data_IF_619749450397
#
_entry.id   IF_619749450397
#
_cell.length_a   1.000
_cell.length_b   1.000
_cell.length_c   1.000
_cell.angle_alpha   90.00
_cell.angle_beta   90.00
_cell.angle_gamma   90.00
#
_symmetry.space_group_name_H-M   'P 1'
#
loop_
_entity.id
_entity.type
_entity.pdbx_description
1 polymer ?
#
# COMPACT_ATOMS: atom_id res chain seq x y z
N UNK A 1 -27.62 -29.08 -58.06
CA UNK A 1 -26.30 -29.37 -57.58
C UNK A 1 -26.22 -30.71 -57.38
N UNK A 2 -25.38 -31.00 -57.65
CA UNK A 2 -24.85 -32.59 -57.57
C UNK A 2 -24.83 -32.79 -55.85
N UNK A 3 -24.46 -33.77 -55.08
CA UNK A 3 -25.17 -33.92 -53.68
C UNK A 3 -23.40 -34.03 -53.25
N UNK A 4 -22.15 -33.64 -53.97
CA UNK A 4 -21.01 -33.91 -53.50
C UNK A 4 -20.46 -32.07 -53.57
N UNK A 5 -21.29 -31.53 -53.99
CA UNK A 5 -20.80 -29.80 -54.32
C UNK A 5 -21.67 -29.46 -52.61
N UNK A 6 -22.88 -30.29 -52.49
CA UNK A 6 -24.15 -29.51 -51.17
C UNK A 6 -22.88 -29.69 -50.21
N UNK A 7 -22.40 -30.96 -49.92
CA UNK A 7 -21.48 -31.56 -48.85
C UNK A 7 -20.29 -30.28 -48.60
N UNK A 8 -19.64 -30.21 -49.52
CA UNK A 8 -18.54 -29.54 -49.52
C UNK A 8 -18.74 -28.24 -49.27
N UNK A 9 -20.14 -27.01 -49.52
CA UNK A 9 -20.58 -26.36 -49.11
C UNK A 9 -21.04 -26.22 -47.77
N UNK A 10 -21.43 -27.37 -47.03
CA UNK A 10 -21.94 -27.52 -45.60
C UNK A 10 -20.46 -27.55 -45.12
N UNK A 11 -19.65 -28.62 -45.63
CA UNK A 11 -18.61 -28.87 -44.86
C UNK A 11 -17.73 -27.25 -44.78
N UNK A 12 -17.61 -26.26 -45.95
CA UNK A 12 -17.09 -24.79 -45.65
C UNK A 12 -17.92 -23.89 -44.88
N UNK A 13 -19.15 -24.10 -44.34
CA UNK A 13 -19.58 -23.14 -43.52
C UNK A 13 -19.58 -23.49 -42.24
N UNK A 14 -19.73 -24.70 -42.06
CA UNK A 14 -19.15 -25.23 -40.76
C UNK A 14 -17.57 -24.74 -40.24
N UNK A 15 -16.89 -24.97 -41.11
CA UNK A 15 -15.04 -24.30 -40.77
C UNK A 15 -15.32 -22.90 -40.58
N UNK A 16 -16.03 -22.35 -41.45
CA UNK A 16 -15.94 -20.63 -41.31
C UNK A 16 -16.58 -20.44 -39.66
N UNK A 17 -18.32 -21.36 -39.43
CA UNK A 17 -18.69 -21.14 -38.39
C UNK A 17 -17.61 -21.60 -37.49
N UNK A 18 -16.71 -22.04 -37.07
CA UNK A 18 -15.70 -22.73 -35.82
C UNK A 18 -14.91 -21.41 -35.88
N UNK A 19 -14.38 -21.16 -37.14
CA UNK A 19 -13.34 -19.98 -36.71
C UNK A 19 -14.01 -18.63 -36.67
N UNK A 20 -14.94 -18.17 -36.63
CA UNK A 20 -15.85 -17.36 -35.73
C UNK A 20 -16.09 -17.23 -34.90
N UNK A 21 -16.44 -18.72 -34.05
CA UNK A 21 -17.20 -18.98 -32.74
C UNK A 21 -15.33 -18.82 -31.83
N UNK A 22 -14.46 -19.42 -32.74
CA UNK A 22 -13.01 -18.96 -32.04
C UNK A 22 -12.74 -17.62 -31.53
N UNK A 23 -12.40 -16.86 -32.87
CA UNK A 23 -12.15 -15.23 -32.96
C UNK A 23 -12.64 -14.73 -31.80
N UNK A 24 -14.43 -14.89 -31.89
CA UNK A 24 -15.56 -14.44 -30.79
C UNK A 24 -15.47 -14.79 -28.96
N UNK A 25 -14.70 -15.85 -28.67
CA UNK A 25 -14.29 -16.66 -27.66
C UNK A 25 -12.94 -15.43 -27.68
N UNK A 26 -11.98 -16.09 -28.16
CA UNK A 26 -10.50 -15.43 -27.85
C UNK A 26 -10.14 -14.36 -27.65
N UNK A 27 -11.30 -13.06 -28.39
CA UNK A 27 -11.53 -11.55 -27.90
C UNK A 27 -11.92 -11.53 -26.69
N UNK A 28 -13.28 -12.18 -26.53
CA UNK A 28 -13.58 -12.20 -24.93
C UNK A 28 -12.76 -11.68 -23.88
N UNK A 29 -11.99 -13.60 -24.46
CA UNK A 29 -11.04 -13.89 -23.01
C UNK A 29 -9.74 -12.93 -23.09
N UNK A 30 -9.20 -12.01 -24.14
CA UNK A 30 -8.05 -11.22 -24.11
C UNK A 30 -9.06 -9.47 -23.44
N UNK A 31 -10.04 -9.35 -23.88
CA UNK A 31 -10.73 -8.14 -22.67
C UNK A 31 -11.55 -8.77 -21.73
N UNK A 32 -11.19 -9.32 -20.97
CA UNK A 32 -11.47 -9.95 -19.75
C UNK A 32 -10.15 -9.79 -18.76
N UNK A 33 -8.64 -10.32 -19.52
CA UNK A 33 -7.75 -10.51 -19.03
C UNK A 33 -7.20 -8.78 -18.89
N UNK A 34 -7.72 -8.08 -19.98
CA UNK A 34 -7.41 -6.42 -20.05
C UNK A 34 -8.13 -5.95 -19.17
N UNK A 35 -9.09 -6.22 -18.71
CA UNK A 35 -10.19 -5.49 -17.32
C UNK A 35 -9.63 -5.83 -16.08
N UNK A 36 -8.77 -7.30 -15.47
CA UNK A 36 -8.15 -7.82 -14.24
C UNK A 36 -7.08 -7.34 -14.51
N UNK A 37 -6.21 -6.91 -15.62
CA UNK A 37 -5.01 -5.80 -15.25
C UNK A 37 -5.53 -3.94 -14.94
N UNK A 38 -6.18 -3.93 -15.62
CA UNK A 38 -6.85 -2.76 -15.48
C UNK A 38 -7.45 -2.76 -13.90
N UNK A 39 -7.93 -3.23 -13.36
CA UNK A 39 -8.70 -3.36 -11.71
C UNK A 39 -7.33 -3.92 -10.76
N UNK A 40 -6.53 -4.32 -11.22
CA UNK A 40 -5.36 -4.87 -10.26
C UNK A 40 -4.10 -3.00 -10.15
N UNK A 41 -4.69 -2.90 -11.45
CA UNK A 41 -3.93 -1.13 -11.45
C UNK A 41 -4.46 -0.30 -11.12
N UNK A 42 -5.68 -0.21 -10.50
CA UNK A 42 -6.48 0.64 -9.84
C UNK A 42 -5.82 0.44 -8.28
N UNK A 43 -6.14 -1.10 -7.99
CA UNK A 43 -5.75 -0.86 -6.55
C UNK A 43 -4.44 -0.82 -6.52
N UNK A 44 -3.07 -1.30 -7.45
CA UNK A 44 -2.32 -0.31 -6.58
C UNK A 44 -1.90 1.22 -6.69
N UNK A 45 -2.49 1.84 -7.45
CA UNK A 45 -2.91 3.13 -7.88
C UNK A 45 -3.28 4.15 -6.22
N UNK A 46 -4.13 3.20 -5.95
CA UNK A 46 -5.15 3.29 -4.19
C UNK A 46 -4.27 3.22 -3.55
N UNK A 47 -2.94 2.26 -3.34
CA UNK A 47 -1.92 2.51 -2.29
C UNK A 47 -1.07 3.65 -2.27
N UNK A 48 -0.70 3.27 -4.01
CA UNK A 48 0.47 4.51 -4.53
C UNK A 48 -0.09 6.12 -4.36
N UNK A 49 -1.44 6.33 -3.80
CA UNK A 49 -1.79 7.61 -3.42
C UNK A 49 -2.12 7.46 -2.11
N UNK A 50 -2.15 6.50 -1.37
CA UNK A 50 -1.97 6.56 0.15
C UNK A 50 -1.04 7.00 0.68
N UNK A 51 0.43 6.24 0.16
CA UNK A 51 1.32 6.47 0.33
C UNK A 51 2.16 7.75 0.11
N UNK A 52 1.60 8.20 -1.16
CA UNK A 52 2.25 10.20 -1.66
C UNK A 52 1.55 10.52 -0.02
N UNK A 53 0.16 10.78 0.27
CA UNK A 53 -0.33 11.26 1.10
C UNK A 53 0.10 11.37 2.17
N UNK A 54 0.57 9.87 2.42
CA UNK A 54 1.57 10.18 4.46
C UNK A 54 2.85 10.92 4.52
N UNK A 55 3.43 10.79 3.41
CA UNK A 55 4.71 11.70 2.66
C UNK A 55 4.42 12.99 2.61
N UNK A 56 3.58 13.65 2.43
CA UNK A 56 2.80 14.67 2.16
C UNK A 56 2.36 15.09 4.15
N UNK A 57 1.92 14.38 4.69
CA UNK A 57 2.47 14.33 6.03
C UNK A 57 3.11 14.73 6.50
N UNK A 58 4.15 14.28 6.18
CA UNK A 58 5.69 14.55 7.14
C UNK A 58 6.47 15.89 6.39
N UNK A 59 6.06 15.74 5.15
CA UNK A 59 6.34 17.44 4.80
C UNK A 59 5.51 18.43 5.21
N UNK A 60 4.51 18.80 5.94
CA UNK A 60 4.08 19.51 6.72
C UNK A 60 4.55 19.66 7.56
N UNK A 61 5.32 18.85 8.39
CA UNK A 61 5.53 19.33 10.11
C UNK A 61 7.09 19.96 9.41
N UNK A 62 7.08 20.97 10.36
CA UNK A 62 7.95 22.16 9.79
C UNK A 62 9.68 21.27 10.58
N UNK A 63 10.15 20.37 9.63
CA UNK A 63 11.14 19.74 9.65
C UNK A 63 12.06 20.75 9.71
N UNK A 64 12.09 21.80 9.09
CA UNK A 64 13.35 23.10 9.93
C UNK A 64 13.68 23.67 11.03
N UNK A 65 12.16 23.35 11.93
CA UNK A 65 12.35 23.58 13.10
C UNK A 65 13.12 22.58 14.06
N UNK A 66 12.77 21.56 13.32
CA UNK A 66 13.65 20.27 14.37
C UNK A 66 15.33 20.25 13.87
N UNK A 67 15.68 20.70 13.18
CA UNK A 67 17.02 20.76 12.67
C UNK A 67 17.85 19.26 12.19
N UNK A 68 16.85 18.80 11.53
CA UNK A 68 16.84 17.86 10.61
C UNK A 68 18.06 17.88 9.85
N UNK A 69 18.83 16.56 9.52
CA UNK A 69 19.95 16.57 8.46
C UNK A 69 19.49 17.04 7.45
N UNK A 70 19.67 18.21 6.97
CA UNK A 70 19.17 18.52 5.78
C UNK A 70 19.06 17.65 4.36
N UNK A 71 20.11 17.21 4.20
CA UNK A 71 20.28 15.83 3.27
C UNK A 71 18.82 14.53 3.05
N UNK A 72 18.17 14.63 4.44
CA UNK A 72 17.22 13.28 4.19
C UNK A 72 15.99 14.44 3.90
N UNK A 73 15.67 14.87 4.58
CA UNK A 73 14.62 15.85 4.17
C UNK A 73 14.63 16.24 2.80
N UNK A 74 15.82 16.71 2.04
CA UNK A 74 15.96 17.17 0.47
C UNK A 74 15.42 15.72 -0.49
N UNK A 75 15.97 14.68 0.22
CA UNK A 75 16.34 13.66 -0.43
C UNK A 75 14.32 13.12 -0.24
N UNK A 76 13.82 13.12 0.86
CA UNK A 76 11.92 13.06 0.50
C UNK A 76 11.49 13.91 -0.35
N UNK A 77 11.81 15.66 0.00
CA UNK A 77 11.34 16.48 -0.87
C UNK A 77 11.44 16.12 -3.14
N UNK A 78 12.49 16.07 -2.93
CA UNK A 78 12.71 15.54 -3.89
C UNK A 78 12.08 14.03 -4.76
N UNK A 79 12.21 13.47 -3.92
CA UNK A 79 11.34 11.85 -4.26
C UNK A 79 9.88 12.24 -4.51
N UNK A 80 8.97 13.16 -3.99
CA UNK A 80 7.79 13.70 -3.84
C UNK A 80 7.55 14.69 -5.33
N UNK A 81 8.47 15.56 -5.18
CA UNK A 81 8.48 16.19 -6.26
C UNK A 81 8.34 15.32 -7.73
N UNK A 82 9.21 14.47 -7.94
CA UNK A 82 9.30 13.27 -8.92
C UNK A 82 8.04 12.70 -9.02
N UNK A 83 7.35 12.01 -8.19
CA UNK A 83 6.48 11.46 -7.88
C UNK A 83 5.27 12.11 -8.47
N UNK A 84 4.80 13.24 -7.77
CA UNK A 84 4.06 14.41 -8.36
C UNK A 84 3.87 14.24 -10.23
N UNK A 85 5.63 15.06 -10.08
CA UNK A 85 5.33 15.10 -12.05
C UNK A 85 5.33 13.77 -12.73
N UNK A 86 5.49 12.76 -12.14
CA UNK A 86 5.48 10.99 -12.50
C UNK A 86 4.02 11.21 -12.94
N UNK A 87 3.09 11.00 -11.75
CA UNK A 87 1.65 10.89 -11.43
C UNK A 87 1.26 12.28 -12.72
N UNK A 88 1.17 13.28 -12.62
CA UNK A 88 0.78 14.04 -13.84
C UNK A 88 1.00 13.91 -15.39
N UNK A 89 1.91 13.00 -15.52
CA UNK A 89 2.26 12.58 -17.10
C UNK A 89 1.47 11.30 -17.24
N UNK A 90 0.72 10.63 -16.28
CA UNK A 90 -0.17 9.39 -16.59
C UNK A 90 1.16 8.46 -16.80
N UNK A 91 2.11 8.57 -17.39
CA UNK A 91 3.25 7.82 -17.64
C UNK A 91 3.28 6.28 -16.21
N UNK A 92 2.71 5.21 -16.58
CA UNK A 92 2.95 3.99 -15.26
C UNK A 92 4.48 3.52 -15.59
N UNK A 93 5.34 3.52 -16.02
CA UNK A 93 6.74 3.33 -15.53
C UNK A 93 7.52 4.72 -15.36
N UNK A 94 6.59 5.90 -15.67
CA UNK A 94 7.05 6.86 -14.83
C UNK A 94 7.00 7.02 -13.45
N UNK A 95 6.09 6.75 -13.49
CA UNK A 95 5.28 7.21 -12.20
C UNK A 95 5.71 5.62 -11.15
N UNK A 96 5.92 4.35 -11.50
CA UNK A 96 6.75 3.00 -11.43
C UNK A 96 8.25 3.89 -10.80
N UNK A 97 9.36 4.47 -11.45
CA UNK A 97 10.38 4.66 -11.09
C UNK A 97 10.43 5.85 -10.00
N UNK A 98 9.20 6.63 -10.03
CA UNK A 98 9.27 7.12 -8.90
C UNK A 98 8.88 7.38 -7.53
N UNK A 99 8.23 6.14 -7.67
CA UNK A 99 7.38 5.80 -6.91
C UNK A 99 8.73 4.90 -5.58
N UNK A 100 9.70 4.20 -6.95
CA UNK A 100 10.81 3.47 -5.91
C UNK A 100 11.77 4.65 -5.28
N UNK A 101 11.81 5.54 -5.37
CA UNK A 101 12.65 6.26 -4.80
C UNK A 101 12.21 7.06 -3.41
N UNK A 102 11.09 7.16 -3.69
CA UNK A 102 9.88 7.42 -2.30
C UNK A 102 10.40 5.73 -1.38
N UNK A 103 10.41 4.73 -1.75
CA UNK A 103 10.66 3.33 -0.82
C UNK A 103 11.80 3.22 -0.56
N UNK A 104 13.17 3.82 -1.10
CA UNK A 104 14.52 4.29 -0.52
C UNK A 104 14.31 4.89 0.52
N UNK A 105 14.18 6.24 0.73
CA UNK A 105 14.05 7.08 1.05
C UNK A 105 13.60 6.99 3.04
N UNK A 106 12.06 6.69 2.96
CA UNK A 106 11.18 6.53 3.63
C UNK A 106 11.77 5.52 5.01
N UNK A 107 11.86 4.47 4.77
CA UNK A 107 12.66 3.44 5.74
C UNK A 107 13.88 4.19 6.27
N UNK A 108 14.78 4.67 5.58
CA UNK A 108 15.83 5.59 6.13
C UNK A 108 15.66 6.37 7.08
N UNK A 109 14.73 7.63 6.46
CA UNK A 109 13.69 8.53 6.97
C UNK A 109 13.65 8.35 8.60
N UNK A 110 12.96 7.06 8.46
CA UNK A 110 11.91 6.46 10.26
C UNK A 110 13.54 6.18 10.87
N UNK A 111 14.06 5.40 10.48
CA UNK A 111 15.17 4.49 10.92
C UNK A 111 16.10 6.03 11.69
N UNK A 112 16.40 7.25 11.07
CA UNK A 112 17.01 8.39 11.64
C UNK A 112 16.03 9.33 12.34
N UNK A 113 15.03 9.03 12.16
CA UNK A 113 13.72 9.82 13.33
C UNK A 113 13.98 9.02 14.71
N UNK A 114 14.32 8.18 14.53
CA UNK A 114 14.07 7.07 16.19
C UNK A 114 15.39 6.76 16.45
N UNK A 115 16.32 7.36 15.58
CA UNK A 115 17.91 7.12 16.58
C UNK A 115 18.10 8.97 17.20
N UNK A 116 17.04 9.49 17.09
CA UNK A 116 17.28 11.26 17.11
C UNK A 116 15.81 11.44 18.22
N UNK A 117 16.17 11.70 19.68
CA UNK A 117 15.30 11.61 20.77
C UNK A 117 13.88 13.08 20.27
N UNK A 118 14.86 13.80 19.52
CA UNK A 118 13.91 15.23 19.17
C UNK A 118 12.83 15.05 18.19
N UNK A 119 13.44 13.85 17.51
CA UNK A 119 12.50 13.98 16.33
C UNK A 119 11.60 12.96 17.16
N UNK A 120 11.93 11.20 17.76
CA UNK A 120 10.82 10.65 18.06
C UNK A 120 9.80 11.27 18.95
N UNK A 121 9.75 12.46 19.85
CA UNK A 121 8.94 13.19 20.35
C UNK A 121 7.95 13.69 19.68
N UNK A 122 8.16 13.66 17.94
CA UNK A 122 7.06 14.31 17.50
C UNK A 122 5.99 13.52 16.71
N UNK A 123 5.22 13.12 17.59
CA UNK A 123 3.85 11.74 17.20
C UNK A 123 3.80 12.12 15.73
N UNK A 124 2.96 13.01 15.00
CA UNK A 124 2.94 13.15 13.50
C UNK A 124 4.20 12.99 13.04
N UNK A 125 4.71 13.12 13.28
CA UNK A 125 6.40 12.73 12.12
C UNK A 125 6.60 11.25 11.57
N UNK A 126 6.86 10.57 13.14
CA UNK A 126 7.18 9.14 13.80
C UNK A 126 5.97 8.53 12.84
N UNK A 127 4.47 8.90 13.16
CA UNK A 127 3.31 8.30 12.94
C UNK A 127 3.38 8.40 11.19
N UNK A 128 3.50 9.38 10.65
CA UNK A 128 3.62 9.46 9.50
C UNK A 128 4.40 8.54 8.48
N UNK A 129 6.14 8.78 8.92
CA UNK A 129 6.57 7.83 8.58
C UNK A 129 6.73 6.24 8.46
N UNK A 130 5.86 5.58 10.08
CA UNK A 130 5.77 4.54 9.93
C UNK A 130 4.58 3.86 9.03
N UNK A 131 3.18 4.72 9.24
CA UNK A 131 2.63 4.76 8.09
C UNK A 131 2.96 4.67 6.49
N UNK A 132 3.90 5.62 6.48
CA UNK A 132 4.36 5.45 4.85
C UNK A 132 4.92 4.47 4.59
N UNK A 133 5.86 3.41 5.47
CA UNK A 133 6.32 2.51 5.03
C UNK A 133 5.77 1.43 5.12
N UNK A 134 4.46 0.97 6.10
CA UNK A 134 3.23 0.55 6.02
C UNK A 134 2.58 0.23 4.78
N UNK A 135 2.60 1.55 4.20
CA UNK A 135 2.11 1.38 2.51
C UNK A 135 2.70 0.87 1.58
N UNK A 136 4.62 0.77 1.84
CA UNK A 136 5.07 0.31 0.83
C UNK A 136 5.12 -1.33 1.07
N UNK A 137 5.02 -1.59 2.35
CA UNK A 137 4.74 -3.01 2.18
C UNK A 137 3.25 -3.71 1.97
N UNK A 138 2.20 -2.97 2.25
CA UNK A 138 1.13 -3.02 1.26
C UNK A 138 0.99 -3.24 -0.55
N UNK A 139 1.78 -2.04 -0.64
CA UNK A 139 1.76 -2.02 -2.36
C UNK A 139 2.76 -3.05 -2.38
N UNK A 140 3.69 -3.32 -2.32
CA UNK A 140 4.68 -4.72 -2.55
C UNK A 140 3.73 -6.11 -3.06
N UNK A 141 2.36 -6.16 -1.94
CA UNK A 141 1.46 -7.20 -2.21
C UNK A 141 0.58 -6.88 -3.85
N UNK A 142 0.15 -5.49 -3.90
CA UNK A 142 -0.33 -5.17 -4.79
C UNK A 142 0.42 -5.12 -6.47
N UNK A 143 1.53 -4.84 -6.36
CA UNK A 143 2.40 -4.64 -7.55
C UNK A 143 2.67 -6.28 -7.66
N UNK A 144 2.83 -7.09 -7.15
CA UNK A 144 2.91 -8.43 -7.45
C UNK A 144 1.82 -9.35 -8.03
N UNK A 145 0.73 -8.80 -7.38
CA UNK A 145 -0.80 -9.28 -8.37
C UNK A 145 -1.22 -8.36 -9.53
N UNK A 146 -0.80 -7.46 -9.50
CA UNK A 146 -0.40 -6.40 -11.19
C UNK A 146 0.06 -6.67 -11.61
N UNK A 147 1.62 -7.57 -11.45
CA UNK A 147 2.40 -7.58 -12.24
C UNK A 147 2.22 -9.35 -12.64
N UNK A 148 1.47 -10.34 -11.99
CA UNK A 148 0.75 -11.62 -12.41
C UNK A 148 -0.64 -11.58 -13.59
N UNK A 149 -1.24 -10.55 -13.06
CA UNK A 149 -2.52 -10.02 -14.00
C UNK A 149 -1.94 -10.01 -15.41
N UNK A 150 -0.49 -8.60 -15.52
CA UNK A 150 -0.18 -8.33 -16.56
C UNK A 150 0.53 -9.38 -17.32
N UNK A 151 1.19 -10.53 -16.74
CA UNK A 151 2.26 -11.41 -17.13
C UNK A 151 0.93 -12.38 -17.70
N UNK A 152 -0.29 -12.56 -17.16
CA UNK A 152 -1.14 -13.63 -17.36
C UNK A 152 -1.71 -12.80 -19.06
N UNK A 153 -2.20 -11.69 -19.01
CA UNK A 153 -2.60 -11.21 -20.26
C UNK A 153 -1.63 -10.95 -21.31
N UNK A 154 0.13 -10.93 -21.10
CA UNK A 154 0.50 -10.56 -22.28
C UNK A 154 1.37 -12.21 -22.19
N UNK A 155 1.04 -13.05 -22.10
CA UNK A 155 1.18 -14.72 -22.18
C UNK A 155 0.22 -15.41 -23.23
N UNK A 156 -1.02 -14.91 -22.56
CA UNK A 156 -2.41 -15.07 -23.63
C UNK A 156 -2.52 -14.27 -24.90
N UNK A 157 -2.14 -12.74 -25.06
CA UNK A 157 -1.42 -12.08 -26.42
C UNK A 157 -0.93 -12.73 -27.07
N UNK A 158 0.23 -13.18 -26.89
CA UNK A 158 1.21 -13.57 -27.19
C UNK A 158 1.42 -15.11 -27.91
N UNK A 159 0.51 -16.06 -27.15
CA UNK A 159 0.48 -17.45 -27.34
C UNK A 159 -0.21 -17.78 -28.76
N UNK A 160 0.87 -18.51 -29.57
CA UNK A 160 -0.54 -19.00 -30.80
C UNK A 160 -1.71 -20.13 -30.23
N UNK A 161 -2.83 -20.00 -30.85
CA UNK A 161 -3.02 -19.43 -31.78
C UNK A 161 -4.02 -17.97 -32.08
N UNK A 162 -3.96 -17.51 -30.51
CA UNK A 162 -4.60 -16.13 -29.95
C UNK A 162 -4.16 -14.54 -29.88
N UNK A 163 -2.27 -14.71 -31.01
CA UNK A 163 -1.84 -13.65 -31.48
C UNK A 163 -1.88 -13.01 -32.49
N UNK A 164 -2.90 -13.77 -33.18
CA UNK A 164 -3.24 -13.75 -34.46
C UNK A 164 -4.65 -12.47 -34.13
N UNK A 165 -5.75 -13.34 -33.72
CA UNK A 165 -6.75 -11.84 -33.09
C UNK A 165 -5.92 -10.82 -31.77
N UNK A 166 -5.37 -11.15 -31.42
CA UNK A 166 -4.45 -9.69 -30.77
C UNK A 166 -3.73 -9.11 -31.47
N UNK A 167 -3.33 -9.53 -32.75
CA UNK A 167 -2.87 -8.49 -33.56
C UNK A 167 -3.83 -7.64 -34.51
N UNK A 168 -4.62 -8.36 -34.68
CA UNK A 168 -5.83 -8.10 -35.50
C UNK A 168 -6.72 -7.08 -35.10
N UNK A 169 -6.80 -6.97 -34.06
CA UNK A 169 -8.09 -5.70 -32.66
C UNK A 169 -7.40 -4.96 -32.24
N UNK A 170 -5.64 -5.03 -31.89
CA UNK A 170 -4.47 -4.43 -31.68
C UNK A 170 -4.96 -4.59 -30.41
N UNK A 171 -4.35 -5.64 -29.48
CA UNK A 171 -4.59 -5.97 -27.98
C UNK A 171 -2.97 -5.64 -27.91
N UNK A 172 -2.40 -4.75 -27.44
CA UNK A 172 -1.04 -4.23 -27.08
C UNK A 172 -0.68 -5.19 -25.38
N UNK A 173 0.55 -5.38 -25.70
CA UNK A 173 1.58 -5.88 -24.22
C UNK A 173 1.07 -4.76 -23.29
N UNK A 174 0.79 -5.19 -22.07
CA UNK A 174 0.77 -4.57 -20.95
C UNK A 174 1.99 -4.08 -20.36
N UNK A 175 2.38 -3.05 -19.96
CA UNK A 175 3.20 -2.67 -19.04
C UNK A 175 3.50 -3.16 -17.52
N UNK A 176 4.80 -3.91 -17.15
CA UNK A 176 4.92 -4.71 -16.11
C UNK A 176 5.05 -3.44 -14.79
N UNK A 177 5.02 -3.41 -13.83
CA UNK A 177 5.54 -2.51 -12.46
C UNK A 177 6.76 -2.63 -11.97
N UNK A 178 7.84 -2.89 -13.01
CA UNK A 178 9.24 -3.17 -12.34
C UNK A 178 10.00 -2.65 -11.69
N UNK A 179 9.48 -1.98 -10.71
CA UNK A 179 10.19 -1.29 -9.72
C UNK A 179 11.25 -2.06 -8.55
N UNK A 180 10.58 -3.02 -8.19
CA UNK A 180 11.16 -4.28 -7.84
C UNK A 180 11.97 -5.17 -8.40
N UNK A 181 13.31 -5.64 -8.13
CA UNK A 181 13.77 -7.25 -8.41
C UNK A 181 12.97 -8.28 -7.62
N UNK A 182 12.77 -9.19 -7.70
CA UNK A 182 11.95 -10.12 -7.09
C UNK A 182 12.86 -10.28 -5.62
N UNK A 183 14.13 -10.33 -5.78
CA UNK A 183 14.74 -9.87 -4.60
C UNK A 183 14.52 -8.97 -3.96
N UNK A 184 14.28 -7.78 -4.42
CA UNK A 184 13.71 -6.56 -3.37
C UNK A 184 12.38 -6.38 -2.80
N UNK A 185 11.54 -7.39 -3.52
CA UNK A 185 10.01 -7.62 -3.37
C UNK A 185 10.47 -8.64 -2.51
N UNK A 186 11.03 -9.57 -2.37
CA UNK A 186 11.34 -10.61 -0.90
C UNK A 186 12.11 -9.72 0.32
N UNK A 187 12.81 -9.02 0.14
CA UNK A 187 13.45 -8.12 1.12
C UNK A 187 12.39 -6.65 1.63
N UNK A 188 11.40 -6.77 0.91
CA UNK A 188 10.28 -5.52 1.73
C UNK A 188 9.07 -6.81 2.40
N UNK A 189 8.68 -8.43 1.94
CA UNK A 189 8.10 -9.04 2.82
C UNK A 189 8.99 -9.44 4.19
N UNK A 190 10.67 -9.56 4.35
CA UNK A 190 11.32 -9.80 5.26
C UNK A 190 11.18 -8.19 6.21
N UNK A 191 11.42 -7.21 5.81
CA UNK A 191 10.79 -5.71 6.73
C UNK A 191 9.95 -5.95 6.98
N UNK A 192 8.70 -6.40 6.19
CA UNK A 192 7.53 -6.08 6.90
C UNK A 192 7.15 -7.49 8.16
N UNK A 193 7.78 -8.60 8.07
CA UNK A 193 7.57 -9.15 9.04
C UNK A 193 8.50 -8.61 10.48
N UNK A 194 9.40 -7.88 10.07
CA UNK A 194 10.20 -6.66 11.03
C UNK A 194 9.76 -6.06 11.80
N UNK A 195 8.79 -5.51 11.00
CA UNK A 195 8.20 -3.80 11.18
C UNK A 195 6.83 -4.52 12.00
N UNK A 196 6.33 -5.22 11.25
CA UNK A 196 4.35 -5.95 12.01
C UNK A 196 4.80 -6.30 13.36
N UNK A 197 5.64 -6.96 13.80
CA UNK A 197 6.33 -7.67 14.94
C UNK A 197 6.79 -6.07 16.03
N UNK A 198 7.68 -5.16 15.49
CA UNK A 198 7.46 -3.57 16.05
C UNK A 198 5.92 -2.95 16.19
N UNK A 199 5.47 -3.10 15.44
CA UNK A 199 4.09 -1.95 15.53
C UNK A 199 3.38 -2.55 16.35
N UNK A 200 3.62 -4.12 16.69
CA UNK A 200 2.71 -4.90 17.34
C UNK A 200 3.17 -4.96 18.87
N UNK A 201 4.80 -4.91 18.66
CA UNK A 201 5.16 -4.32 20.17
C UNK A 201 5.26 -2.70 20.69
N UNK A 202 5.07 -2.44 20.12
CA UNK A 202 4.83 -0.88 20.23
C UNK A 202 3.02 -0.56 20.80
N UNK A 203 2.27 -0.97 20.13
CA UNK A 203 1.03 -1.27 20.33
C UNK A 203 1.00 -1.53 21.85
N UNK A 204 1.40 -3.11 21.82
CA UNK A 204 1.08 -3.42 23.50
C UNK A 204 2.00 -2.26 24.64
N UNK A 205 2.98 -1.88 24.34
CA UNK A 205 3.42 -0.91 25.16
C UNK A 205 2.57 0.13 25.58
N UNK A 206 2.20 0.53 24.50
CA UNK A 206 1.01 1.81 24.79
C UNK A 206 -0.19 1.11 25.80
N UNK A 207 -0.50 -0.01 25.26
CA UNK A 207 -1.70 -0.25 26.08
C UNK A 207 -1.75 -0.54 27.42
N UNK A 208 -0.39 -1.42 27.92
CA UNK A 208 -0.18 -1.25 29.17
C UNK A 208 0.08 -0.26 29.71
N UNK A 209 0.62 0.98 28.99
CA UNK A 209 1.31 2.29 29.81
C UNK A 209 -0.55 3.03 30.09
N UNK A 210 -1.59 2.94 28.96
CA UNK A 210 -2.86 3.07 29.69
C UNK A 210 -3.81 2.38 30.68
N UNK A 211 -3.41 1.20 30.36
CA UNK A 211 -3.63 -0.13 31.70
C UNK A 211 -2.90 0.54 32.67
N UNK A 212 -1.95 0.69 33.08
CA UNK A 212 -1.09 1.26 33.84
C UNK A 212 -1.89 2.51 35.10
N UNK A 213 -2.00 3.60 33.70
CA UNK A 213 -2.46 4.99 33.75
C UNK A 213 -4.23 4.84 34.73
N UNK A 214 -4.92 3.82 34.39
CA UNK A 214 -6.34 3.73 34.97
C UNK A 214 -6.00 3.20 36.30
N UNK A 215 -5.01 2.36 36.36
CA UNK A 215 -5.02 1.87 37.81
C UNK A 215 -4.43 2.74 38.95
N UNK A 216 -3.84 3.72 38.43
CA UNK A 216 -3.17 4.71 39.16
C UNK A 216 -4.65 6.00 39.28
N UNK A 217 -5.20 5.68 38.72
CA UNK A 217 -6.38 6.83 38.33
C UNK A 217 -7.13 6.75 39.44
N UNK A 218 -7.39 5.02 39.37
CA UNK A 218 -8.37 4.14 40.49
C UNK A 218 -8.01 4.48 41.76
N UNK A 219 -6.81 4.12 42.48
CA UNK A 219 -5.57 4.23 43.43
C UNK A 219 -6.33 5.82 44.36
N UNK A 220 -5.69 6.42 43.16
CA UNK A 220 -5.84 8.18 43.75
C UNK A 220 -7.08 8.08 44.15
N UNK A 221 -8.38 8.05 43.22
CA UNK A 221 -9.68 8.14 43.55
C UNK A 221 -10.43 7.66 44.78
N UNK A 222 -9.63 6.34 45.22
CA UNK A 222 -9.90 5.52 46.43
C UNK A 222 -9.29 6.45 47.36
N UNK A 223 -8.37 6.46 47.75
CA UNK A 223 -7.07 7.50 48.65
C UNK A 223 -7.91 8.67 48.83
N UNK A 224 -8.60 9.93 47.82
CA UNK A 224 -9.28 10.93 48.34
C UNK A 224 -10.85 10.25 48.92
N UNK A 225 -11.52 9.56 48.33
CA UNK A 225 -12.77 8.89 49.31
C UNK A 225 -12.54 8.41 50.49
N UNK A 226 -11.48 7.93 51.03
CA UNK A 226 -10.82 7.49 52.36
C UNK A 226 -10.84 8.92 53.03
N UNK A 227 -9.98 9.69 52.57
CA UNK A 227 -9.93 11.13 53.05
C UNK A 227 -10.64 12.18 53.66
N UNK A 228 -11.86 11.98 52.85
CA UNK A 228 -13.10 12.52 52.79
C UNK A 228 -14.08 12.13 54.41
N UNK A 229 -14.07 10.53 53.51
CA UNK A 229 -14.68 9.68 54.98
C UNK A 229 -13.85 9.72 56.05
N UNK A 230 -12.83 10.21 56.49
CA UNK A 230 -12.01 10.41 57.64
C UNK A 230 -11.94 12.02 58.23
N UNK A 231 -12.24 13.14 57.43
CA UNK A 231 -12.72 14.34 57.38
C UNK A 231 -14.39 14.22 58.08
N UNK A 232 -15.09 14.19 57.64
CA UNK A 232 -16.51 13.56 57.90
C UNK A 232 -16.67 12.68 59.36
N UNK A 233 -15.94 11.98 59.42
CA UNK A 233 -15.76 11.24 60.91
C UNK A 233 -15.15 12.30 61.80
N UNK A 234 -14.09 12.88 61.56
CA UNK A 234 -13.45 13.69 62.70
C UNK A 234 -14.58 15.09 63.10
N UNK A 235 -15.24 15.60 61.73
CA UNK A 235 -16.24 16.71 62.37
C UNK A 235 -17.53 16.10 62.98
N UNK A 236 -17.76 14.94 62.64
CA UNK A 236 -18.70 14.25 63.48
C UNK A 236 -18.39 13.63 65.08
N UNK A 237 -17.24 13.81 65.06
CA UNK A 237 -16.27 14.06 66.63
C UNK A 237 -16.42 14.99 67.18
N UNK A 238 -16.04 16.11 67.23
CA UNK A 238 -16.19 17.36 67.33
C UNK A 238 -17.31 17.64 67.61
N UNK A 239 -18.73 17.61 66.99
CA UNK A 239 -20.01 17.57 66.87
C UNK A 239 -20.48 17.04 68.31
N UNK A 240 -20.12 15.37 68.39
CA UNK A 240 -20.37 14.99 69.65
C UNK A 240 -20.27 15.22 70.80
N UNK A 241 -18.93 16.33 71.20
CA UNK A 241 -18.38 16.25 72.54
C UNK A 241 -18.11 15.76 73.11
N UNK A 242 -16.62 14.79 72.68
CA UNK A 242 -15.16 14.68 73.42
C UNK A 242 -14.21 15.89 73.53
#
# INVERSE_FOLDING_TARGET
MDPTTLMILIAAGLVVLMILFWIMSTYNRMVDLRNEVENQYQNLETQVGVKDQKVALVEQTDLAQLGLESEIYDKIVEARKLFAQAKSSGNRSALSKASGLMDSVLPSALAFAESNPQLTSHNVLVAGLEEGVHAISKMASEVEEYNQSAKNYNTFTEMFPAVIVARMFGFKRADLFDQYSDEQVAHMFDRRADLGSFVESKRSEADIKTEQLKDEIEAIEAEAELLEAKARLKALKEQAGE
#
